data_IF_594663971990
#
_entry.id   IF_594663971990
#
_cell.length_a   1.000
_cell.length_b   1.000
_cell.length_c   1.000
_cell.angle_alpha   90.00
_cell.angle_beta   90.00
_cell.angle_gamma   90.00
#
_symmetry.space_group_name_H-M   'P 1'
#
loop_
_entity.id
_entity.type
_entity.pdbx_description
1 polymer ?
#
# COMPACT_ATOMS: atom_id res chain seq x y z
N UNK A 1 21.65 -10.10 2.01
CA UNK A 1 20.63 -9.08 1.78
C UNK A 1 20.48 -9.02 0.42
N UNK A 2 19.34 -9.23 -0.29
CA UNK A 2 19.07 -9.29 -1.79
C UNK A 2 19.56 -8.48 -2.75
N UNK A 3 20.12 -8.50 -3.39
CA UNK A 3 21.29 -7.06 -4.29
C UNK A 3 19.18 -5.95 -4.55
N UNK A 4 19.74 -4.70 -4.69
CA UNK A 4 19.28 -3.46 -4.46
C UNK A 4 17.82 -3.74 -6.01
N UNK A 5 18.48 -4.05 -6.28
CA UNK A 5 17.46 -4.80 -7.81
C UNK A 5 16.27 -5.58 -7.82
N UNK A 6 16.78 -6.82 -6.83
CA UNK A 6 16.00 -7.88 -5.56
C UNK A 6 14.79 -7.56 -5.18
N UNK A 7 15.64 -6.58 -4.08
CA UNK A 7 14.76 -5.92 -3.26
C UNK A 7 13.62 -4.78 -4.06
N UNK A 8 13.90 -4.06 -4.92
CA UNK A 8 13.29 -3.12 -5.65
C UNK A 8 11.71 -3.69 -6.43
N UNK A 9 12.36 -4.94 -7.04
CA UNK A 9 10.97 -5.66 -7.60
C UNK A 9 10.51 -6.40 -6.29
N UNK A 10 10.53 -7.26 -5.77
CA UNK A 10 10.07 -7.18 -4.10
C UNK A 10 8.91 -6.26 -3.96
N UNK A 11 9.30 -5.36 -3.34
CA UNK A 11 8.24 -4.17 -3.04
C UNK A 11 7.75 -4.04 -4.40
N UNK A 12 8.27 -3.81 -5.38
CA UNK A 12 7.24 -3.39 -6.91
C UNK A 12 6.21 -4.54 -6.91
N UNK A 13 6.46 -5.59 -6.66
CA UNK A 13 5.43 -6.70 -7.08
C UNK A 13 4.70 -6.57 -5.87
N UNK A 14 4.94 -6.04 -4.55
CA UNK A 14 3.79 -6.42 -3.01
C UNK A 14 3.36 -4.89 -3.56
N UNK A 15 3.24 -3.47 -4.61
CA UNK A 15 2.44 -2.72 -4.93
C UNK A 15 1.59 -3.39 -6.01
N UNK A 16 2.16 -4.15 -6.67
CA UNK A 16 1.37 -4.68 -8.19
C UNK A 16 0.00 -5.45 -7.78
N UNK A 17 0.64 -6.30 -6.41
CA UNK A 17 -0.37 -7.10 -6.19
C UNK A 17 -1.11 -6.70 -5.32
N UNK A 18 -1.31 -5.81 -4.38
CA UNK A 18 -1.94 -4.85 -3.33
C UNK A 18 -2.93 -4.19 -4.59
N UNK A 19 -2.60 -3.52 -5.38
CA UNK A 19 -3.06 -2.96 -6.76
C UNK A 19 -4.43 -3.51 -7.30
N UNK A 20 -3.90 -4.63 -7.36
CA UNK A 20 -4.93 -5.96 -7.95
C UNK A 20 -5.79 -6.41 -6.96
N UNK A 21 -5.60 -6.60 -6.15
CA UNK A 21 -6.37 -6.84 -4.87
C UNK A 21 -7.52 -5.84 -4.48
N UNK A 22 -7.11 -4.39 -5.12
CA UNK A 22 -8.43 -3.52 -5.65
C UNK A 22 -9.31 -4.19 -6.43
N UNK A 23 -9.41 -4.69 -7.16
CA UNK A 23 -9.94 -4.87 -8.22
C UNK A 23 -10.74 -6.41 -7.94
N UNK A 24 -9.78 -7.58 -7.74
CA UNK A 24 -10.12 -8.65 -7.04
C UNK A 24 -11.59 -8.77 -5.59
N UNK A 25 -11.10 -7.97 -4.81
CA UNK A 25 -11.99 -7.78 -3.58
C UNK A 25 -11.97 -5.86 -3.02
N UNK A 26 -13.07 -5.94 -4.13
CA UNK A 26 -13.48 -4.13 -4.22
C UNK A 26 -13.86 -3.95 -2.69
N UNK A 27 -15.01 -4.62 -2.48
CA UNK A 27 -15.79 -4.47 -1.41
C UNK A 27 -15.02 -4.32 -0.15
N UNK A 28 -14.11 -4.93 0.28
CA UNK A 28 -13.35 -4.62 1.19
C UNK A 28 -12.64 -3.37 1.49
N UNK A 29 -12.52 -2.63 0.30
CA UNK A 29 -11.55 -1.50 0.25
C UNK A 29 -12.32 -0.16 0.03
N UNK A 30 -13.70 -0.62 -0.87
CA UNK A 30 -14.46 0.62 -0.53
C UNK A 30 -15.17 1.15 0.72
N UNK A 31 -14.97 -0.37 1.54
CA UNK A 31 -15.26 0.11 3.04
C UNK A 31 -14.53 0.76 3.68
N UNK A 32 -13.28 0.52 3.40
CA UNK A 32 -11.78 1.50 3.63
C UNK A 32 -12.34 3.18 3.67
N UNK A 33 -12.78 3.35 2.36
CA UNK A 33 -12.83 4.69 2.10
C UNK A 33 -13.37 5.55 2.63
N UNK A 34 -13.01 6.86 3.46
CA UNK A 34 -13.57 7.47 4.30
C UNK A 34 -14.91 8.13 3.50
N UNK A 35 -15.99 8.39 4.46
CA UNK A 35 -17.28 8.80 3.81
C UNK A 35 -17.37 10.05 2.91
N UNK A 36 -16.72 11.30 4.04
CA UNK A 36 -16.31 12.51 3.50
C UNK A 36 -15.59 12.49 2.53
N UNK A 37 -14.81 11.99 1.94
CA UNK A 37 -15.06 12.01 0.14
C UNK A 37 -15.27 11.93 -0.67
N UNK A 38 -15.71 12.91 -1.76
CA UNK A 38 -17.03 13.32 -2.37
C UNK A 38 -16.84 11.73 -3.44
N UNK A 39 -18.03 11.49 -3.91
CA UNK A 39 -18.01 10.42 -5.13
C UNK A 39 -18.64 8.55 -4.39
N UNK A 40 -18.45 8.22 -5.37
CA UNK A 40 -18.49 6.77 -4.60
C UNK A 40 -17.28 6.10 -4.29
N UNK A 41 -17.06 5.01 -3.11
CA UNK A 41 -16.13 4.56 -2.56
C UNK A 41 -15.39 3.99 -3.59
N UNK A 42 -16.23 3.49 -4.53
CA UNK A 42 -14.97 1.99 -5.74
C UNK A 42 -14.96 3.39 -6.30
N UNK A 43 -15.04 4.69 -6.97
CA UNK A 43 -14.09 4.55 -7.61
C UNK A 43 -12.69 5.78 -7.20
N UNK A 44 -12.44 5.75 -5.92
CA UNK A 44 -11.47 5.97 -4.89
C UNK A 44 -10.56 4.83 -4.98
N UNK A 45 -11.28 3.25 -4.52
CA UNK A 45 -10.83 2.15 -4.87
C UNK A 45 -10.28 2.12 -6.19
N UNK A 46 -10.69 2.12 -7.21
CA UNK A 46 -9.69 1.90 -8.53
C UNK A 46 -9.27 2.70 -8.73
N UNK A 47 -8.96 3.67 -8.38
CA UNK A 47 -7.85 4.94 -8.70
C UNK A 47 -7.04 4.53 -7.64
N UNK A 48 -6.73 4.35 -6.20
CA UNK A 48 -6.36 3.77 -5.49
C UNK A 48 -4.93 2.56 -6.21
N UNK A 49 -6.11 1.56 -6.64
CA UNK A 49 -5.66 0.22 -6.76
C UNK A 49 -4.69 0.38 -8.29
N UNK A 50 -5.24 1.51 -9.35
CA UNK A 50 -4.42 1.96 -10.31
C UNK A 50 -2.92 2.64 -10.25
N UNK A 51 -2.95 3.76 -8.80
CA UNK A 51 -1.74 4.33 -8.24
C UNK A 51 -0.60 3.27 -7.85
N UNK A 52 -1.22 2.41 -6.92
CA UNK A 52 -0.59 1.28 -6.26
C UNK A 52 0.18 0.43 -7.42
N UNK A 53 -0.52 0.04 -8.63
CA UNK A 53 0.25 -0.68 -9.40
C UNK A 53 1.56 0.49 -10.46
N UNK A 54 1.14 1.42 -10.65
CA UNK A 54 1.78 2.83 -11.63
C UNK A 54 2.92 2.89 -10.72
N UNK A 55 2.74 2.81 -9.58
CA UNK A 55 3.91 3.01 -7.83
C UNK A 55 4.80 1.51 -8.11
N UNK A 56 4.37 0.67 -8.17
CA UNK A 56 4.95 -0.53 -7.82
C UNK A 56 5.62 -1.40 -9.20
N UNK A 57 5.32 -0.58 -10.54
CA UNK A 57 5.81 -0.51 -11.43
C UNK A 57 6.99 0.43 -11.58
N UNK A 58 7.18 1.37 -11.16
CA UNK A 58 7.72 2.75 -11.53
C UNK A 58 9.10 2.38 -10.17
N UNK A 59 8.90 1.72 -9.52
CA UNK A 59 9.86 0.80 -7.82
C UNK A 59 10.56 -0.62 -8.96
N UNK A 60 9.79 -0.73 -10.06
CA UNK A 60 10.74 -1.87 -10.43
C UNK A 60 11.64 -1.74 -11.48
N UNK A 61 11.62 -0.51 -12.28
CA UNK A 61 11.99 -0.05 -13.23
C UNK A 61 13.07 0.48 -13.22
N UNK A 62 14.23 0.48 -13.26
CA UNK A 62 15.91 1.00 -13.05
C UNK A 62 15.41 2.19 -12.85
N UNK A 63 15.11 2.95 -14.14
CA UNK A 63 14.73 4.62 -14.63
C UNK A 63 14.33 5.48 -13.40
N UNK A 64 12.88 4.77 -12.89
CA UNK A 64 11.91 5.10 -12.42
C UNK A 64 11.98 5.15 -11.15
N UNK A 65 12.73 3.88 -10.37
CA UNK A 65 13.11 3.12 -9.01
C UNK A 65 13.17 4.25 -8.01
N UNK A 66 14.20 5.51 -7.97
CA UNK A 66 13.89 6.45 -6.92
C UNK A 66 12.85 7.00 -6.59
N UNK A 67 12.12 7.97 -7.61
CA UNK A 67 10.50 7.91 -7.76
C UNK A 67 9.50 7.46 -7.31
N UNK A 68 9.49 6.00 -7.56
CA UNK A 68 8.63 5.25 -7.45
C UNK A 68 8.81 4.50 -6.23
N UNK A 69 9.61 4.43 -5.36
CA UNK A 69 9.97 4.31 -4.00
C UNK A 69 9.95 5.17 -2.73
N UNK A 70 10.03 6.86 -3.20
CA UNK A 70 9.43 7.62 -2.46
C UNK A 70 7.88 7.84 -2.93
N UNK A 71 7.46 7.62 -4.05
CA UNK A 71 5.60 7.30 -4.09
C UNK A 71 5.24 6.40 -2.99
N UNK A 72 6.16 5.58 -3.23
CA UNK A 72 5.85 4.23 -2.50
C UNK A 72 5.59 4.53 -1.12
N UNK A 73 6.99 4.83 -0.34
CA UNK A 73 6.89 5.77 1.12
C UNK A 73 5.85 6.61 1.48
N UNK A 74 5.51 7.67 0.22
CA UNK A 74 4.09 8.14 0.43
C UNK A 74 3.05 7.64 0.38
N UNK A 75 2.76 6.61 0.02
CA UNK A 75 1.82 5.77 -0.25
C UNK A 75 1.54 5.56 1.06
N UNK A 76 2.54 4.50 1.25
CA UNK A 76 2.37 3.95 2.77
C UNK A 76 1.80 4.98 3.75
N UNK A 77 2.56 5.73 3.86
CA UNK A 77 2.43 7.24 4.61
C UNK A 77 0.67 7.85 5.08
N UNK A 78 0.66 7.75 3.68
CA UNK A 78 -1.19 8.18 2.99
C UNK A 78 -2.26 7.18 3.56
N UNK A 79 -1.82 5.96 3.59
CA UNK A 79 -3.17 4.86 3.97
C UNK A 79 -2.98 4.38 5.27
N UNK A 80 -1.60 5.01 6.49
CA UNK A 80 -1.68 4.90 7.84
C UNK A 80 -3.17 5.26 8.68
N UNK A 81 -3.65 6.52 8.50
CA UNK A 81 -4.69 6.90 9.09
C UNK A 81 -6.36 5.91 8.65
N UNK A 82 -6.21 5.56 7.02
CA UNK A 82 -7.21 4.36 7.08
C UNK A 82 -6.74 2.77 7.70
N UNK A 83 -6.10 2.53 7.77
CA UNK A 83 -5.80 1.44 8.49
C UNK A 83 -5.96 1.87 9.88
N UNK A 84 -5.44 2.72 10.46
CA UNK A 84 -6.44 3.40 12.17
C UNK A 84 -7.57 2.97 12.07
N UNK A 85 -7.96 3.71 11.24
CA UNK A 85 -9.61 3.67 11.39
C UNK A 85 -10.05 2.26 11.03
N UNK A 86 -9.64 1.44 9.81
CA UNK A 86 -9.98 0.16 10.18
C UNK A 86 -9.87 -0.99 11.24
N UNK A 87 -8.77 -1.15 11.64
CA UNK A 87 -8.34 -1.72 12.90
C UNK A 87 -9.98 -0.87 14.07
N UNK A 88 -9.90 0.70 14.42
CA UNK A 88 -11.40 0.71 15.56
C UNK A 88 -12.26 0.09 15.15
N UNK A 89 -12.89 0.09 13.55
CA UNK A 89 -14.07 -0.41 12.64
C UNK A 89 -14.22 -1.83 13.37
N UNK A 90 -12.94 -2.39 12.97
CA UNK A 90 -13.29 -4.07 13.19
C UNK A 90 -12.68 -4.61 14.41
N UNK A 91 -12.28 -3.49 15.30
CA UNK A 91 -12.16 -4.15 17.08
C UNK A 91 -13.30 -4.98 17.61
N UNK A 92 -14.57 -5.38 17.09
CA UNK A 92 -15.69 -5.93 17.17
C UNK A 92 -16.05 -7.07 16.36
N UNK A 93 -15.07 -7.08 15.23
CA UNK A 93 -14.86 -8.36 14.45
C UNK A 93 -14.69 -9.88 15.40
N UNK A 94 -14.31 -10.58 14.15
CA UNK A 94 -13.94 -11.96 14.66
C UNK A 94 -12.85 -12.08 14.63
N UNK A 95 -11.86 -12.66 15.41
CA UNK A 95 -10.05 -12.69 16.12
C UNK A 95 -9.52 -12.41 14.42
N UNK A 96 -9.69 -13.34 13.57
CA UNK A 96 -9.05 -13.47 12.17
C UNK A 96 -8.84 -12.07 11.27
N UNK A 97 -9.93 -11.51 11.49
CA UNK A 97 -10.23 -9.89 10.90
C UNK A 97 -9.52 -8.98 11.53
N UNK A 98 -9.70 -9.00 13.14
CA UNK A 98 -9.26 -7.97 13.84
C UNK A 98 -7.48 -7.82 14.32
N UNK A 99 -7.65 -9.19 14.13
CA UNK A 99 -6.08 -9.19 14.71
C UNK A 99 -4.78 -8.63 12.69
N UNK A 100 -5.93 -9.51 11.63
CA UNK A 100 -5.43 -8.73 10.44
C UNK A 100 -5.03 -7.13 10.62
N UNK A 101 -6.39 -6.41 11.31
CA UNK A 101 -6.75 -5.00 10.72
C UNK A 101 -5.38 -4.73 11.99
N UNK A 102 -5.26 -4.97 12.93
CA UNK A 102 -4.15 -4.63 14.07
C UNK A 102 -2.64 -4.50 13.55
N UNK A 103 -2.31 -6.33 12.91
CA UNK A 103 -1.35 -6.23 12.40
C UNK A 103 -0.55 -5.52 11.38
N UNK A 104 -1.82 -4.45 10.57
CA UNK A 104 -1.09 -3.56 9.91
C UNK A 104 -0.64 -2.29 9.75
N UNK A 105 -0.88 -1.93 11.28
CA UNK A 105 -0.28 -0.69 12.01
C UNK A 105 0.98 -0.67 12.25
N UNK A 106 1.70 -1.85 13.02
CA UNK A 106 3.27 -2.02 12.72
C UNK A 106 3.69 -2.19 11.60
N UNK A 107 2.95 -2.92 10.95
CA UNK A 107 3.82 -3.26 9.64
C UNK A 107 4.13 -2.36 8.55
N UNK A 108 3.43 -1.15 8.90
CA UNK A 108 3.79 0.22 7.60
C UNK A 108 5.03 1.39 8.07
N UNK A 109 5.76 0.72 9.54
CA UNK A 109 6.79 0.90 10.02
C UNK A 109 8.07 0.66 8.87
N UNK A 110 8.25 -0.87 8.89
CA UNK A 110 9.04 -1.59 8.35
C UNK A 110 8.59 -1.59 6.31
N UNK A 111 7.41 -0.95 6.03
CA UNK A 111 7.45 -0.38 4.82
C UNK A 111 7.78 0.52 4.16
N UNK A 112 7.45 1.60 5.21
CA UNK A 112 8.16 3.29 4.92
C UNK A 112 9.66 2.81 4.31
N UNK A 113 10.44 2.08 5.52
CA UNK A 113 11.64 2.16 5.91
C UNK A 113 12.35 1.11 4.63
N UNK A 114 11.38 0.21 4.20
CA UNK A 114 11.89 -0.78 3.07
C UNK A 114 11.89 0.47 1.85
N UNK A 115 10.74 0.59 1.50
CA UNK A 115 10.46 1.83 0.36
C UNK A 115 11.85 2.84 -0.03
N UNK A 116 12.30 3.73 1.71
CA UNK A 116 12.80 4.59 1.68
C UNK A 116 14.66 3.97 1.84
N UNK A 117 14.94 2.91 1.69
CA UNK A 117 15.84 1.61 1.63
C UNK A 117 16.24 1.39 -0.15
N UNK A 118 15.10 1.34 -0.80
CA UNK A 118 15.18 1.01 -2.15
C UNK A 118 15.33 2.11 -2.93
N UNK A 119 14.93 3.66 -2.36
CA UNK A 119 15.54 4.83 -3.20
C UNK A 119 17.08 5.51 -2.76
N UNK A 120 16.96 4.84 -1.35
CA UNK A 120 18.94 5.15 -1.53
C UNK A 120 19.83 4.22 -2.03
N UNK A 121 19.39 2.82 -2.52
CA UNK A 121 19.94 2.30 -2.94
C UNK A 121 19.66 2.00 -4.39
N UNK A 122 18.93 2.70 -4.84
CA UNK A 122 18.98 3.06 -6.50
C UNK A 122 19.56 4.65 -6.65
N UNK A 123 20.84 4.97 -6.01
CA UNK A 123 21.47 5.90 -6.39
C UNK A 123 22.76 5.31 -7.02
#
# INVERSE_FOLDING_TARGET
MPGSATSARLLGGLLVGAGVAHFVVPRQFDAMVPRSLPGAPRTWTRLSGLAEIAVGAAVAHPASRRAGALAAAGLFTAVFPANVKMAYDWRHRPAPARTAALARLPLQVPLVLWALRVRRAGS
#
